data_IF_252432420135
#
_entry.id   IF_252432420135
#
_cell.length_a   1.000
_cell.length_b   1.000
_cell.length_c   1.000
_cell.angle_alpha   90.00
_cell.angle_beta   90.00
_cell.angle_gamma   90.00
#
_symmetry.space_group_name_H-M   'P 1'
#
loop_
_entity.id
_entity.type
_entity.pdbx_description
1 polymer ?
2 polymer ?
3 non-polymer ?
4 water ?
#
# COMPACT_ATOMS: atom_id res chain seq x y z
N UNK A 3 -3.69 -21.36 11.69
CA UNK A 3 -2.85 -20.74 12.71
C UNK A 3 -3.56 -20.62 14.06
N UNK A 4 -4.82 -21.06 14.11
CA UNK A 4 -5.63 -20.94 15.31
C UNK A 4 -5.10 -21.68 16.53
N UNK A 5 -4.12 -22.57 16.36
CA UNK A 5 -3.57 -23.30 17.49
C UNK A 5 -2.19 -22.82 17.91
N UNK A 6 -1.59 -21.86 17.20
CA UNK A 6 -0.31 -21.33 17.59
C UNK A 6 -0.49 -20.04 18.40
N UNK A 7 0.41 -19.83 19.36
CA UNK A 7 0.34 -18.66 20.22
C UNK A 7 0.63 -17.38 19.45
N UNK A 8 0.03 -16.28 19.91
CA UNK A 8 0.20 -15.00 19.24
C UNK A 8 1.66 -14.56 19.23
N UNK A 9 2.31 -14.64 20.39
CA UNK A 9 3.73 -14.29 20.48
C UNK A 9 4.56 -15.14 19.53
N UNK A 10 4.24 -16.42 19.44
CA UNK A 10 4.94 -17.32 18.53
C UNK A 10 4.73 -16.90 17.08
N UNK A 11 3.51 -16.48 16.73
CA UNK A 11 3.25 -16.02 15.36
C UNK A 11 4.07 -14.78 15.03
N UNK A 12 4.17 -13.84 15.96
CA UNK A 12 4.98 -12.64 15.73
C UNK A 12 6.44 -13.01 15.58
N UNK A 13 6.95 -13.86 16.48
CA UNK A 13 8.34 -14.28 16.43
C UNK A 13 8.66 -14.96 15.10
N UNK A 14 7.77 -15.86 14.66
CA UNK A 14 7.99 -16.55 13.39
C UNK A 14 7.87 -15.60 12.21
N UNK A 15 7.00 -14.58 12.29
CA UNK A 15 6.95 -13.57 11.24
C UNK A 15 8.28 -12.83 11.11
N UNK A 16 8.90 -12.50 12.26
CA UNK A 16 10.22 -11.87 12.22
C UNK A 16 11.24 -12.80 11.58
N UNK A 17 11.25 -14.08 11.99
CA UNK A 17 12.15 -15.04 11.38
C UNK A 17 11.95 -15.12 9.87
N UNK A 18 10.68 -15.10 9.42
CA UNK A 18 10.39 -15.18 7.99
C UNK A 18 10.88 -13.94 7.26
N UNK A 19 10.72 -12.76 7.86
CA UNK A 19 11.29 -11.56 7.27
C UNK A 19 12.80 -11.70 7.09
N UNK A 20 13.50 -12.23 8.10
CA UNK A 20 14.94 -12.42 7.98
C UNK A 20 15.29 -13.41 6.87
N UNK A 21 14.43 -14.40 6.63
CA UNK A 21 14.66 -15.41 5.60
C UNK A 21 14.05 -15.04 4.26
N UNK A 22 13.48 -13.85 4.13
CA UNK A 22 12.82 -13.40 2.90
C UNK A 22 11.76 -14.40 2.44
N UNK A 23 10.99 -14.92 3.38
CA UNK A 23 9.88 -15.83 3.10
C UNK A 23 8.59 -15.08 3.41
N UNK A 24 8.17 -14.22 2.46
CA UNK A 24 7.12 -13.26 2.76
C UNK A 24 5.72 -13.86 2.72
N UNK A 25 5.51 -14.95 1.99
CA UNK A 25 4.22 -15.63 2.07
C UNK A 25 4.01 -16.22 3.46
N UNK A 26 5.03 -16.88 4.00
CA UNK A 26 4.96 -17.38 5.38
C UNK A 26 4.75 -16.24 6.36
N UNK A 27 5.48 -15.14 6.17
CA UNK A 27 5.32 -13.98 7.05
C UNK A 27 3.88 -13.45 7.00
N UNK A 28 3.30 -13.38 5.81
CA UNK A 28 1.93 -12.91 5.68
C UNK A 28 0.96 -13.84 6.38
N UNK A 29 1.12 -15.15 6.23
CA UNK A 29 0.23 -16.10 6.89
C UNK A 29 0.35 -15.99 8.41
N UNK A 30 1.58 -15.85 8.92
CA UNK A 30 1.80 -15.67 10.36
C UNK A 30 1.11 -14.40 10.86
N UNK A 31 1.32 -13.28 10.17
CA UNK A 31 0.69 -12.04 10.60
C UNK A 31 -0.83 -12.11 10.51
N UNK A 32 -1.36 -12.79 9.50
CA UNK A 32 -2.80 -12.99 9.41
C UNK A 32 -3.32 -13.74 10.61
N UNK A 33 -2.63 -14.83 11.00
CA UNK A 33 -3.03 -15.54 12.20
C UNK A 33 -2.98 -14.68 13.44
N UNK A 34 -1.94 -13.84 13.55
CA UNK A 34 -1.83 -12.92 14.67
C UNK A 34 -3.00 -11.95 14.73
N UNK A 35 -3.35 -11.36 13.58
CA UNK A 35 -4.50 -10.47 13.51
C UNK A 35 -5.76 -11.22 13.95
N UNK A 36 -5.93 -12.42 13.43
CA UNK A 36 -7.07 -13.30 13.73
C UNK A 36 -7.15 -13.65 15.23
N UNK A 37 -6.07 -13.49 15.99
CA UNK A 37 -6.15 -13.66 17.44
C UNK A 37 -7.11 -12.69 18.12
N UNK A 38 -7.45 -11.58 17.46
CA UNK A 38 -8.46 -10.66 17.96
C UNK A 38 -7.94 -9.45 18.71
N UNK A 39 -6.67 -9.43 19.07
CA UNK A 39 -6.09 -8.32 19.83
C UNK A 39 -5.58 -7.23 18.88
N UNK A 40 -5.60 -5.99 19.37
CA UNK A 40 -5.05 -4.87 18.61
C UNK A 40 -3.54 -5.06 18.45
N UNK A 41 -3.00 -4.47 17.38
CA UNK A 41 -1.59 -4.64 17.03
C UNK A 41 -0.78 -3.44 17.50
N UNK A 42 0.47 -3.70 17.85
CA UNK A 42 1.35 -2.59 18.16
C UNK A 42 1.84 -1.96 16.86
N UNK A 43 2.61 -0.88 17.01
CA UNK A 43 3.22 -0.22 15.87
C UNK A 43 4.13 -1.18 15.09
N UNK A 44 4.98 -1.91 15.81
CA UNK A 44 5.90 -2.86 15.19
C UNK A 44 5.15 -3.98 14.49
N UNK A 45 4.09 -4.51 15.12
CA UNK A 45 3.30 -5.57 14.50
C UNK A 45 2.57 -5.07 13.25
N UNK A 46 2.03 -3.85 13.30
CA UNK A 46 1.42 -3.26 12.11
C UNK A 46 2.44 -3.17 10.98
N UNK A 47 3.65 -2.74 11.29
CA UNK A 47 4.68 -2.63 10.25
C UNK A 47 5.03 -4.00 9.69
N UNK A 48 5.07 -5.03 10.54
CA UNK A 48 5.34 -6.39 10.05
C UNK A 48 4.26 -6.86 9.09
N UNK A 49 2.99 -6.68 9.48
CA UNK A 49 1.87 -7.03 8.61
C UNK A 49 1.98 -6.32 7.26
N UNK A 50 2.23 -5.01 7.30
CA UNK A 50 2.29 -4.23 6.07
C UNK A 50 3.44 -4.69 5.19
N UNK A 51 4.62 -4.92 5.77
CA UNK A 51 5.79 -5.36 5.01
C UNK A 51 5.49 -6.70 4.33
N UNK A 52 4.91 -7.64 5.09
CA UNK A 52 4.64 -8.97 4.55
C UNK A 52 3.73 -8.89 3.33
N UNK A 53 2.56 -8.28 3.51
CA UNK A 53 1.60 -8.27 2.41
C UNK A 53 2.07 -7.37 1.27
N UNK A 54 2.89 -6.38 1.57
CA UNK A 54 3.44 -5.50 0.53
C UNK A 54 4.40 -6.27 -0.36
N UNK A 55 5.24 -7.13 0.19
CA UNK A 55 6.14 -7.90 -0.66
C UNK A 55 5.39 -8.96 -1.46
N UNK A 56 4.40 -9.61 -0.84
CA UNK A 56 3.59 -10.59 -1.56
C UNK A 56 2.91 -9.94 -2.76
N UNK A 57 2.14 -8.90 -2.52
CA UNK A 57 1.41 -8.27 -3.64
C UNK A 57 2.40 -7.64 -4.61
N UNK A 58 3.57 -7.21 -4.14
CA UNK A 58 4.50 -6.59 -5.06
C UNK A 58 5.01 -7.58 -6.09
N UNK A 59 5.39 -8.77 -5.64
CA UNK A 59 5.72 -9.84 -6.58
C UNK A 59 4.58 -10.12 -7.55
N UNK A 60 3.35 -10.23 -7.01
CA UNK A 60 2.23 -10.56 -7.89
C UNK A 60 1.94 -9.44 -8.89
N UNK A 61 2.10 -8.18 -8.48
CA UNK A 61 1.84 -7.05 -9.37
C UNK A 61 2.89 -6.96 -10.47
N UNK A 62 4.17 -7.19 -10.13
CA UNK A 62 5.21 -7.20 -11.15
C UNK A 62 4.94 -8.30 -12.18
N UNK A 63 4.59 -9.50 -11.70
CA UNK A 63 4.23 -10.57 -12.63
C UNK A 63 3.05 -10.16 -13.51
N UNK A 64 2.03 -9.54 -12.92
CA UNK A 64 0.86 -9.11 -13.68
C UNK A 64 1.25 -8.12 -14.76
N UNK A 65 2.12 -7.16 -14.45
CA UNK A 65 2.52 -6.16 -15.45
C UNK A 65 3.25 -6.82 -16.60
N UNK A 66 4.19 -7.73 -16.28
CA UNK A 66 4.90 -8.45 -17.35
C UNK A 66 3.91 -9.14 -18.27
N UNK A 67 3.00 -9.92 -17.69
CA UNK A 67 2.06 -10.70 -18.50
C UNK A 67 1.11 -9.79 -19.27
N UNK A 68 0.69 -8.68 -18.67
CA UNK A 68 -0.23 -7.76 -19.34
C UNK A 68 0.44 -7.12 -20.55
N UNK A 69 1.73 -6.81 -20.44
CA UNK A 69 2.44 -6.23 -21.58
C UNK A 69 2.63 -7.26 -22.69
N UNK A 70 2.94 -8.51 -22.33
CA UNK A 70 2.99 -9.57 -23.33
C UNK A 70 1.64 -9.72 -24.02
N UNK A 71 0.55 -9.67 -23.25
CA UNK A 71 -0.79 -9.83 -23.81
C UNK A 71 -1.12 -8.70 -24.78
N UNK A 72 -0.80 -7.46 -24.40
CA UNK A 72 -1.13 -6.33 -25.26
C UNK A 72 -0.23 -6.26 -26.48
N UNK A 73 0.97 -6.82 -26.44
CA UNK A 73 1.74 -6.98 -27.68
C UNK A 73 1.17 -8.11 -28.54
N UNK A 74 0.63 -9.16 -27.91
CA UNK A 74 -0.04 -10.20 -28.68
C UNK A 74 -1.34 -9.71 -29.30
N UNK A 75 -1.90 -8.61 -28.80
CA UNK A 75 -3.15 -8.07 -29.34
C UNK A 75 -2.94 -6.96 -30.36
N UNK A 76 -1.72 -6.78 -30.87
CA UNK A 76 -1.43 -5.73 -31.83
C UNK A 76 -1.53 -6.26 -33.27
N UNK A 77 -1.48 -5.33 -34.22
CA UNK A 77 -1.56 -5.66 -35.64
C UNK A 77 -0.24 -6.24 -36.13
N UNK A 78 -0.30 -7.44 -36.72
CA UNK A 78 0.89 -8.14 -37.14
C UNK A 78 1.37 -9.23 -36.20
N UNK A 79 0.69 -9.41 -35.07
CA UNK A 79 1.03 -10.44 -34.10
C UNK A 79 0.34 -11.75 -34.47
N UNK A 80 1.06 -12.85 -34.32
CA UNK A 80 0.52 -14.16 -34.66
C UNK A 80 -0.33 -14.69 -33.50
N UNK A 81 -1.48 -15.28 -33.85
CA UNK A 81 -2.37 -15.84 -32.85
C UNK A 81 -1.70 -17.02 -32.17
N UNK A 82 -1.65 -16.98 -30.84
CA UNK A 82 -0.91 -17.96 -30.06
C UNK A 82 -1.81 -18.83 -29.19
N UNK A 83 -3.13 -18.60 -29.21
CA UNK A 83 -4.04 -19.35 -28.39
C UNK A 83 -4.48 -18.53 -27.20
N UNK A 84 -5.19 -19.16 -26.26
CA UNK A 84 -5.69 -18.43 -25.10
C UNK A 84 -4.75 -18.52 -23.89
N UNK A 85 -3.52 -18.94 -24.10
CA UNK A 85 -2.64 -19.28 -22.97
C UNK A 85 -2.21 -18.02 -22.21
N UNK A 86 -1.76 -16.99 -22.92
CA UNK A 86 -1.33 -15.76 -22.26
C UNK A 86 -2.49 -15.16 -21.47
N UNK A 87 -3.67 -15.10 -22.07
CA UNK A 87 -4.82 -14.52 -21.40
C UNK A 87 -5.21 -15.34 -20.17
N UNK A 88 -5.22 -16.67 -20.29
CA UNK A 88 -5.56 -17.53 -19.16
C UNK A 88 -4.57 -17.36 -18.02
N UNK A 89 -3.27 -17.30 -18.31
CA UNK A 89 -2.29 -17.19 -17.24
C UNK A 89 -2.33 -15.81 -16.59
N UNK A 90 -2.49 -14.75 -17.41
CA UNK A 90 -2.67 -13.42 -16.85
C UNK A 90 -3.88 -13.38 -15.93
N UNK A 91 -4.94 -14.03 -16.31
CA UNK A 91 -6.18 -14.06 -15.51
C UNK A 91 -5.93 -14.84 -14.22
N UNK A 92 -5.14 -15.89 -14.27
CA UNK A 92 -4.86 -16.65 -13.05
C UNK A 92 -4.03 -15.83 -12.06
N UNK A 93 -2.96 -15.20 -12.55
CA UNK A 93 -2.17 -14.31 -11.70
C UNK A 93 -3.05 -13.19 -11.15
N UNK A 94 -3.92 -12.63 -11.99
CA UNK A 94 -4.82 -11.57 -11.57
C UNK A 94 -5.74 -12.04 -10.46
N UNK A 95 -6.31 -13.24 -10.61
CA UNK A 95 -7.21 -13.77 -9.60
C UNK A 95 -6.49 -13.97 -8.28
N UNK A 96 -5.25 -14.47 -8.33
CA UNK A 96 -4.48 -14.67 -7.11
C UNK A 96 -4.19 -13.34 -6.40
N UNK A 97 -3.76 -12.33 -7.18
CA UNK A 97 -3.56 -10.99 -6.63
C UNK A 97 -4.85 -10.49 -5.96
N UNK A 98 -5.98 -10.63 -6.66
CA UNK A 98 -7.26 -10.17 -6.12
C UNK A 98 -7.60 -10.90 -4.83
N UNK A 99 -7.26 -12.19 -4.75
CA UNK A 99 -7.47 -12.92 -3.51
C UNK A 99 -6.65 -12.37 -2.36
N UNK A 100 -5.39 -12.02 -2.63
CA UNK A 100 -4.56 -11.45 -1.57
C UNK A 100 -5.12 -10.11 -1.09
N UNK A 101 -5.53 -9.25 -2.03
CA UNK A 101 -6.13 -7.97 -1.65
C UNK A 101 -7.44 -8.16 -0.89
N UNK A 102 -8.27 -9.11 -1.31
CA UNK A 102 -9.50 -9.40 -0.57
C UNK A 102 -9.18 -9.86 0.84
N UNK A 103 -8.12 -10.66 1.00
CA UNK A 103 -7.73 -11.11 2.33
C UNK A 103 -7.33 -9.94 3.21
N UNK A 104 -6.50 -9.03 2.67
CA UNK A 104 -6.05 -7.88 3.46
C UNK A 104 -7.25 -7.00 3.85
N UNK A 105 -8.11 -6.71 2.88
CA UNK A 105 -9.27 -5.86 3.16
C UNK A 105 -10.22 -6.54 4.15
N UNK A 106 -10.34 -7.86 4.11
CA UNK A 106 -11.17 -8.55 5.09
C UNK A 106 -10.58 -8.48 6.49
N UNK A 107 -9.24 -8.53 6.58
CA UNK A 107 -8.60 -8.31 7.87
C UNK A 107 -8.88 -6.91 8.39
N UNK A 108 -8.77 -5.91 7.50
CA UNK A 108 -9.01 -4.53 7.90
C UNK A 108 -10.47 -4.34 8.34
N UNK A 109 -11.39 -5.03 7.67
CA UNK A 109 -12.81 -4.88 8.00
C UNK A 109 -13.24 -5.73 9.18
N UNK A 110 -12.49 -6.78 9.53
CA UNK A 110 -12.86 -7.66 10.65
C UNK A 110 -11.60 -8.01 11.45
N UNK A 111 -11.21 -7.15 12.39
CA UNK A 111 -11.94 -5.92 12.73
C UNK A 111 -10.94 -4.81 13.05
N UNK A 112 -9.86 -4.72 12.28
CA UNK A 112 -8.75 -3.85 12.65
C UNK A 112 -9.18 -2.39 12.70
N UNK A 113 -9.86 -1.90 11.67
CA UNK A 113 -10.15 -0.48 11.57
C UNK A 113 -11.10 -0.03 12.67
N UNK A 114 -12.14 -0.81 12.95
CA UNK A 114 -13.16 -0.35 13.89
C UNK A 114 -12.68 -0.36 15.34
N UNK A 115 -11.55 -1.00 15.64
CA UNK A 115 -11.01 -1.02 16.99
C UNK A 115 -9.76 -0.17 17.13
N UNK A 116 -9.48 0.69 16.15
CA UNK A 116 -8.30 1.56 16.16
C UNK A 116 -8.75 2.98 16.51
N UNK A 117 -8.53 3.38 17.77
CA UNK A 117 -8.92 4.70 18.21
C UNK A 117 -7.86 5.76 18.01
N UNK A 118 -6.60 5.42 18.32
CA UNK A 118 -5.49 6.34 18.16
C UNK A 118 -5.34 6.76 16.69
N UNK A 119 -4.87 8.00 16.50
CA UNK A 119 -4.71 8.53 15.15
C UNK A 119 -3.69 7.74 14.34
N UNK A 120 -2.58 7.35 14.96
CA UNK A 120 -1.51 6.69 14.22
C UNK A 120 -1.98 5.35 13.67
N UNK A 121 -2.58 4.52 14.51
CA UNK A 121 -3.03 3.21 14.05
C UNK A 121 -4.16 3.33 13.04
N UNK A 122 -5.10 4.26 13.27
CA UNK A 122 -6.23 4.41 12.36
C UNK A 122 -5.78 4.91 11.00
N UNK A 123 -4.88 5.91 10.97
CA UNK A 123 -4.34 6.39 9.71
C UNK A 123 -3.57 5.28 9.00
N UNK A 124 -2.82 4.47 9.76
CA UNK A 124 -2.10 3.35 9.16
C UNK A 124 -3.06 2.38 8.47
N UNK A 125 -4.14 2.01 9.16
CA UNK A 125 -5.07 1.03 8.60
C UNK A 125 -5.82 1.60 7.39
N UNK A 126 -6.22 2.87 7.46
CA UNK A 126 -6.92 3.47 6.33
C UNK A 126 -5.99 3.64 5.13
N UNK A 127 -4.71 3.95 5.39
CA UNK A 127 -3.74 3.99 4.30
C UNK A 127 -3.60 2.63 3.64
N UNK A 128 -3.53 1.56 4.44
CA UNK A 128 -3.51 0.21 3.88
C UNK A 128 -4.75 -0.07 3.04
N UNK A 129 -5.93 0.28 3.55
CA UNK A 129 -7.17 0.07 2.83
C UNK A 129 -7.14 0.76 1.46
N UNK A 130 -6.73 2.03 1.45
CA UNK A 130 -6.61 2.73 0.19
C UNK A 130 -5.59 2.08 -0.74
N UNK A 131 -4.45 1.65 -0.19
CA UNK A 131 -3.43 0.99 -1.00
C UNK A 131 -3.96 -0.26 -1.67
N UNK A 132 -4.71 -1.08 -0.93
CA UNK A 132 -5.11 -2.36 -1.49
C UNK A 132 -6.31 -2.23 -2.42
N UNK A 133 -7.20 -1.25 -2.18
CA UNK A 133 -8.18 -0.93 -3.20
C UNK A 133 -7.51 -0.37 -4.45
N UNK A 134 -6.41 0.39 -4.31
CA UNK A 134 -5.69 0.87 -5.48
C UNK A 134 -5.05 -0.28 -6.25
N UNK A 135 -4.51 -1.27 -5.53
CA UNK A 135 -3.97 -2.44 -6.21
C UNK A 135 -5.06 -3.17 -6.98
N UNK A 136 -6.27 -3.25 -6.40
CA UNK A 136 -7.39 -3.83 -7.13
C UNK A 136 -7.74 -3.00 -8.36
N UNK A 137 -7.65 -1.67 -8.24
CA UNK A 137 -8.02 -0.79 -9.36
C UNK A 137 -7.03 -0.91 -10.51
N UNK A 138 -5.77 -1.29 -10.23
CA UNK A 138 -4.78 -1.42 -11.29
C UNK A 138 -5.16 -2.49 -12.30
N UNK A 139 -5.92 -3.51 -11.89
CA UNK A 139 -6.27 -4.63 -12.76
C UNK A 139 -7.75 -4.67 -13.12
N UNK A 140 -8.58 -3.79 -12.55
CA UNK A 140 -10.00 -3.83 -12.83
C UNK A 140 -10.30 -3.25 -14.21
N UNK A 141 -11.32 -3.80 -14.87
CA UNK A 141 -11.65 -3.39 -16.24
C UNK A 141 -13.11 -3.04 -16.48
N UNK A 142 -14.05 -3.49 -15.66
CA UNK A 142 -15.43 -3.18 -15.94
C UNK A 142 -16.40 -3.11 -14.78
N UNK A 143 -17.32 -2.13 -14.85
CA UNK A 143 -18.51 -2.04 -14.01
C UNK A 143 -18.20 -1.70 -12.56
N UNK A 144 -17.47 -2.57 -11.87
CA UNK A 144 -17.07 -2.28 -10.49
C UNK A 144 -15.86 -1.36 -10.41
N UNK A 145 -15.26 -1.04 -11.55
CA UNK A 145 -14.03 -0.24 -11.60
C UNK A 145 -14.18 1.10 -10.87
N UNK A 146 -15.24 1.82 -11.15
CA UNK A 146 -15.41 3.14 -10.56
C UNK A 146 -15.66 3.05 -9.07
N UNK A 147 -16.39 2.03 -8.62
CA UNK A 147 -16.63 1.88 -7.19
C UNK A 147 -15.38 1.46 -6.44
N UNK A 148 -14.52 0.64 -7.06
CA UNK A 148 -13.23 0.31 -6.47
C UNK A 148 -12.36 1.56 -6.34
N UNK A 149 -12.31 2.35 -7.41
CA UNK A 149 -11.53 3.60 -7.37
C UNK A 149 -12.05 4.52 -6.28
N UNK A 150 -13.38 4.63 -6.14
CA UNK A 150 -13.91 5.50 -5.11
C UNK A 150 -13.67 4.93 -3.71
N UNK A 151 -13.62 3.61 -3.56
CA UNK A 151 -13.26 3.03 -2.27
C UNK A 151 -11.84 3.43 -1.87
N UNK A 152 -10.91 3.34 -2.83
CA UNK A 152 -9.54 3.80 -2.57
C UNK A 152 -9.51 5.29 -2.22
N UNK A 153 -10.20 6.11 -3.02
CA UNK A 153 -10.23 7.54 -2.77
C UNK A 153 -10.79 7.84 -1.38
N UNK A 154 -11.86 7.16 -0.98
CA UNK A 154 -12.49 7.41 0.31
C UNK A 154 -11.56 7.06 1.46
N UNK A 155 -10.92 5.89 1.38
CA UNK A 155 -9.99 5.50 2.45
C UNK A 155 -8.85 6.50 2.56
N UNK A 156 -8.27 6.86 1.41
CA UNK A 156 -7.17 7.82 1.39
C UNK A 156 -7.60 9.17 1.95
N UNK A 157 -8.80 9.61 1.61
CA UNK A 157 -9.27 10.92 2.06
C UNK A 157 -9.48 10.95 3.56
N UNK A 158 -10.12 9.92 4.12
CA UNK A 158 -10.32 9.89 5.55
C UNK A 158 -8.98 9.86 6.29
N UNK A 159 -8.03 9.05 5.78
CA UNK A 159 -6.70 9.03 6.37
C UNK A 159 -6.05 10.41 6.31
N UNK A 160 -6.18 11.11 5.18
CA UNK A 160 -5.60 12.44 5.03
C UNK A 160 -6.21 13.42 6.03
N UNK A 161 -7.53 13.39 6.19
CA UNK A 161 -8.19 14.29 7.14
C UNK A 161 -7.69 14.05 8.55
N UNK A 162 -7.70 12.79 8.99
CA UNK A 162 -7.27 12.48 10.35
C UNK A 162 -5.81 12.87 10.55
N UNK A 163 -4.95 12.60 9.55
CA UNK A 163 -3.53 12.89 9.69
C UNK A 163 -3.26 14.40 9.73
N UNK A 164 -4.00 15.18 8.93
CA UNK A 164 -3.86 16.63 9.00
C UNK A 164 -4.29 17.15 10.36
N UNK A 165 -5.31 16.54 10.96
CA UNK A 165 -5.77 17.02 12.26
C UNK A 165 -4.85 16.59 13.40
N UNK A 166 -4.28 15.38 13.35
CA UNK A 166 -3.74 14.75 14.54
C UNK A 166 -2.25 14.41 14.45
N UNK A 167 -1.57 14.72 13.35
CA UNK A 167 -0.18 14.36 13.21
C UNK A 167 0.63 15.53 12.68
N UNK A 168 1.92 15.60 13.02
CA UNK A 168 2.78 16.67 12.49
C UNK A 168 3.13 16.40 11.04
N UNK A 169 3.46 17.45 10.27
CA UNK A 169 3.71 17.25 8.83
C UNK A 169 4.93 16.38 8.54
N UNK A 170 5.74 16.07 9.53
CA UNK A 170 6.95 15.28 9.34
C UNK A 170 6.76 13.81 9.69
N UNK A 171 5.57 13.42 10.12
CA UNK A 171 5.32 12.03 10.49
C UNK A 171 5.50 11.13 9.29
N UNK A 172 6.31 10.08 9.38
CA UNK A 172 6.55 9.22 8.21
C UNK A 172 5.29 8.55 7.67
N UNK A 173 4.31 8.24 8.52
CA UNK A 173 3.07 7.65 8.03
C UNK A 173 2.31 8.65 7.19
N UNK A 174 2.25 9.91 7.65
CA UNK A 174 1.59 10.94 6.87
C UNK A 174 2.30 11.18 5.54
N UNK A 175 3.63 11.18 5.56
CA UNK A 175 4.39 11.38 4.34
C UNK A 175 4.15 10.26 3.34
N UNK A 176 4.22 9.00 3.82
CA UNK A 176 3.99 7.87 2.93
C UNK A 176 2.56 7.84 2.41
N UNK A 177 1.60 8.19 3.26
CA UNK A 177 0.21 8.27 2.83
C UNK A 177 0.04 9.30 1.73
N UNK A 178 0.65 10.48 1.88
CA UNK A 178 0.54 11.51 0.85
C UNK A 178 1.23 11.07 -0.44
N UNK A 179 2.40 10.44 -0.34
CA UNK A 179 3.06 9.91 -1.52
C UNK A 179 2.15 8.94 -2.27
N UNK A 180 1.52 8.01 -1.54
CA UNK A 180 0.68 7.01 -2.18
C UNK A 180 -0.60 7.62 -2.74
N UNK A 181 -1.17 8.61 -2.06
CA UNK A 181 -2.38 9.27 -2.55
C UNK A 181 -2.08 10.07 -3.81
N UNK A 182 -0.89 10.69 -3.87
CA UNK A 182 -0.47 11.36 -5.10
C UNK A 182 -0.28 10.35 -6.23
N UNK A 183 0.30 9.19 -5.93
CA UNK A 183 0.44 8.16 -6.96
C UNK A 183 -0.94 7.70 -7.46
N UNK A 184 -1.90 7.56 -6.53
CA UNK A 184 -3.28 7.27 -6.91
C UNK A 184 -3.81 8.31 -7.88
N UNK A 185 -3.63 9.59 -7.56
CA UNK A 185 -4.12 10.65 -8.44
C UNK A 185 -3.47 10.57 -9.82
N UNK A 186 -2.17 10.27 -9.87
CA UNK A 186 -1.47 10.26 -11.14
C UNK A 186 -1.85 9.06 -11.99
N UNK A 187 -1.81 7.85 -11.41
CA UNK A 187 -1.92 6.60 -12.14
C UNK A 187 -3.35 6.09 -12.29
N UNK A 188 -4.21 6.36 -11.31
CA UNK A 188 -5.52 5.73 -11.22
C UNK A 188 -6.64 6.72 -11.55
N UNK A 189 -6.65 7.87 -10.89
CA UNK A 189 -7.73 8.84 -11.02
C UNK A 189 -7.54 9.79 -12.19
N UNK A 190 -6.46 9.66 -12.97
CA UNK A 190 -6.23 10.50 -14.14
C UNK A 190 -6.20 11.99 -13.77
N UNK A 191 -5.44 12.30 -12.71
CA UNK A 191 -5.38 13.66 -12.16
C UNK A 191 -3.94 14.01 -11.84
N UNK A 192 -3.11 14.18 -12.87
CA UNK A 192 -1.67 14.40 -12.62
C UNK A 192 -1.38 15.74 -11.95
N UNK A 193 -2.19 16.77 -12.20
CA UNK A 193 -1.97 18.05 -11.54
C UNK A 193 -2.24 17.96 -10.06
N UNK A 194 -3.30 17.25 -9.67
CA UNK A 194 -3.56 17.02 -8.25
C UNK A 194 -2.42 16.26 -7.60
N UNK A 195 -1.88 15.25 -8.30
CA UNK A 195 -0.76 14.48 -7.77
C UNK A 195 0.46 15.37 -7.52
N UNK A 196 0.80 16.21 -8.49
CA UNK A 196 1.97 17.07 -8.36
C UNK A 196 1.75 18.09 -7.23
N UNK A 197 0.57 18.71 -7.21
CA UNK A 197 0.23 19.65 -6.14
C UNK A 197 0.37 19.00 -4.76
N UNK A 198 -0.21 17.81 -4.58
CA UNK A 198 -0.14 17.13 -3.30
C UNK A 198 1.30 16.85 -2.91
N UNK A 199 2.11 16.37 -3.86
CA UNK A 199 3.50 16.04 -3.55
C UNK A 199 4.29 17.28 -3.13
N UNK A 200 4.16 18.38 -3.87
CA UNK A 200 4.92 19.58 -3.53
C UNK A 200 4.45 20.21 -2.22
N UNK A 201 3.13 20.23 -1.98
CA UNK A 201 2.62 20.78 -0.73
C UNK A 201 3.10 19.96 0.46
N UNK A 202 3.03 18.62 0.36
CA UNK A 202 3.49 17.75 1.44
C UNK A 202 4.98 17.95 1.72
N UNK A 203 5.79 17.98 0.65
CA UNK A 203 7.22 18.20 0.80
C UNK A 203 7.50 19.52 1.51
N UNK A 204 6.85 20.60 1.07
CA UNK A 204 7.14 21.92 1.63
C UNK A 204 6.75 22.00 3.09
N UNK A 205 5.55 21.51 3.44
CA UNK A 205 5.12 21.60 4.84
C UNK A 205 5.96 20.72 5.75
N UNK A 206 6.50 19.61 5.25
CA UNK A 206 7.41 18.85 6.09
C UNK A 206 8.77 19.53 6.23
N UNK A 207 9.27 20.10 5.13
CA UNK A 207 10.49 20.89 5.17
C UNK A 207 10.42 21.98 6.21
N UNK A 208 9.27 22.66 6.30
CA UNK A 208 9.14 23.77 7.23
C UNK A 208 9.23 23.34 8.68
N UNK A 209 8.98 22.06 8.99
CA UNK A 209 8.97 21.56 10.36
C UNK A 209 10.14 20.65 10.68
N UNK A 210 11.01 20.37 9.70
CA UNK A 210 12.23 19.61 9.97
C UNK A 210 13.01 20.11 11.18
N UNK A 211 12.95 21.40 11.49
CA UNK A 211 13.76 21.97 12.56
C UNK A 211 13.35 21.48 13.94
N UNK A 212 12.14 20.94 14.09
CA UNK A 212 11.70 20.45 15.39
C UNK A 212 12.22 19.06 15.72
N UNK A 213 12.82 18.37 14.74
CA UNK A 213 13.09 16.94 14.88
C UNK A 213 14.51 16.68 15.37
N UNK A 214 14.66 15.54 16.05
CA UNK A 214 15.97 15.02 16.39
C UNK A 214 16.63 14.43 15.14
N UNK A 215 17.90 14.04 15.30
CA UNK A 215 18.68 13.58 14.14
C UNK A 215 18.03 12.35 13.48
N UNK A 216 17.58 11.39 14.29
CA UNK A 216 17.05 10.15 13.72
C UNK A 216 15.67 10.34 13.11
N UNK A 217 14.80 11.13 13.78
CA UNK A 217 13.53 11.51 13.17
C UNK A 217 13.74 12.30 11.89
N UNK A 218 14.79 13.14 11.86
CA UNK A 218 15.17 13.88 10.67
C UNK A 218 15.52 12.94 9.52
N UNK A 219 16.33 11.92 9.82
CA UNK A 219 16.68 10.93 8.79
C UNK A 219 15.44 10.21 8.28
N UNK A 220 14.57 9.78 9.21
CA UNK A 220 13.35 9.06 8.84
C UNK A 220 12.47 9.88 7.91
N UNK A 221 12.29 11.17 8.22
CA UNK A 221 11.40 12.01 7.42
C UNK A 221 12.03 12.38 6.08
N UNK A 222 13.33 12.70 6.07
CA UNK A 222 13.97 13.10 4.83
C UNK A 222 14.03 11.93 3.85
N UNK A 223 14.10 10.69 4.33
CA UNK A 223 14.15 9.58 3.38
C UNK A 223 12.87 9.51 2.54
N UNK A 224 11.71 9.79 3.14
CA UNK A 224 10.46 9.75 2.39
C UNK A 224 10.23 11.05 1.61
N UNK A 225 10.69 12.18 2.14
CA UNK A 225 10.67 13.40 1.34
C UNK A 225 11.46 13.22 0.05
N UNK A 226 12.53 12.42 0.09
CA UNK A 226 13.28 12.14 -1.12
C UNK A 226 12.44 11.35 -2.12
N UNK A 227 11.57 10.45 -1.65
CA UNK A 227 10.65 9.77 -2.57
C UNK A 227 9.70 10.76 -3.22
N UNK A 228 9.21 11.72 -2.43
CA UNK A 228 8.34 12.76 -2.99
C UNK A 228 9.09 13.57 -4.05
N UNK A 229 10.34 13.93 -3.77
CA UNK A 229 11.12 14.68 -4.76
C UNK A 229 11.42 13.84 -5.99
N UNK A 230 11.61 12.54 -5.83
CA UNK A 230 11.83 11.67 -6.98
C UNK A 230 10.60 11.67 -7.89
N UNK A 231 9.42 11.48 -7.30
CA UNK A 231 8.20 11.50 -8.11
C UNK A 231 8.02 12.85 -8.78
N UNK A 232 8.34 13.94 -8.08
CA UNK A 232 8.22 15.27 -8.67
C UNK A 232 9.16 15.43 -9.86
N UNK A 233 10.42 14.99 -9.71
CA UNK A 233 11.38 15.08 -10.81
C UNK A 233 10.93 14.23 -11.99
N UNK A 234 10.31 13.08 -11.73
CA UNK A 234 9.80 12.25 -12.81
C UNK A 234 8.64 12.91 -13.53
N UNK A 235 7.78 13.61 -12.80
CA UNK A 235 6.54 14.14 -13.38
C UNK A 235 6.67 15.57 -13.87
N UNK A 236 7.79 16.26 -13.62
CA UNK A 236 7.93 17.65 -14.05
C UNK A 236 9.09 17.83 -15.04
N UNK B 6 10.69 4.12 -12.45
CA UNK B 6 9.33 3.90 -11.95
C UNK B 6 9.05 4.74 -10.71
N UNK B 7 7.85 5.32 -10.64
CA UNK B 7 7.47 6.19 -9.54
C UNK B 7 7.49 5.43 -8.21
N UNK B 8 7.74 6.17 -7.13
CA UNK B 8 7.86 5.59 -5.80
C UNK B 8 6.52 5.51 -5.07
N UNK B 9 6.31 4.39 -4.37
CA UNK B 9 5.18 4.24 -3.46
C UNK B 9 5.66 3.67 -2.12
N UNK B 10 4.79 3.73 -1.11
CA UNK B 10 5.13 3.20 0.21
C UNK B 10 3.98 2.39 0.80
X LIG C 1 -9.12 0.57 20.62
#
# INVERSE_FOLDING_TARGET
GAMGSMERASLIQKAKLAEQAERYEDMAAFMKGAVEKGEELSCEERNLLSVAYKNVVGGQRAAWRVLSSIEQKSNEEGSEEKGPEVREYREKVETELQGVCDTVLGLLDSHLIKEAGDAESRVFYLKMKGDYYRYLAEVATGDDKKRIIDSARSAYQEAMDISKKEMPPTNPIRLGLALNFSVFHYEIANSPEEAISLAKTTFDEAMADLHTLSEDSYKDSTLIMQLLRDNLTLWT
ARVSMRRMSN
CA CA
#
